data_IF_545895620523
#
_entry.id   IF_545895620523
#
_cell.length_a   1.000
_cell.length_b   1.000
_cell.length_c   1.000
_cell.angle_alpha   90.00
_cell.angle_beta   90.00
_cell.angle_gamma   90.00
#
_symmetry.space_group_name_H-M   'P 1'
#
loop_
_entity.id
_entity.type
_entity.pdbx_description
1 polymer ?
#
# COMPACT_ATOMS: atom_id res chain seq x y z
N UNK A 1 -2.60 -27.48 28.03
CA UNK A 1 -2.30 -25.79 27.38
C UNK A 1 -2.75 -26.37 25.68
N UNK A 2 -3.51 -25.02 25.24
CA UNK A 2 -4.30 -25.07 24.19
C UNK A 2 -3.12 -24.68 23.11
N UNK A 3 -3.02 -25.29 22.02
CA UNK A 3 -2.04 -25.18 21.10
C UNK A 3 -2.23 -23.86 20.29
N UNK A 4 -1.49 -23.03 20.23
CA UNK A 4 -1.62 -21.78 19.73
C UNK A 4 -1.35 -21.94 18.79
N UNK A 5 -1.44 -22.06 17.60
CA UNK A 5 -1.29 -21.83 16.07
C UNK A 5 -0.92 -20.35 15.58
N UNK A 6 0.09 -20.34 14.94
CA UNK A 6 0.08 -18.50 14.39
C UNK A 6 -0.06 -19.08 12.57
N UNK A 7 -1.42 -18.60 11.94
CA UNK A 7 -2.00 -18.98 11.06
C UNK A 7 -1.68 -17.36 10.24
N UNK A 8 -0.93 -17.35 9.16
CA UNK A 8 -0.86 -16.36 8.37
C UNK A 8 -1.96 -16.07 6.89
N UNK A 9 -2.53 -15.07 6.92
CA UNK A 9 -3.67 -14.57 5.78
C UNK A 9 -2.81 -14.70 4.78
N UNK A 10 -3.31 -14.94 3.59
CA UNK A 10 -2.87 -14.80 2.20
C UNK A 10 -3.71 -14.32 1.42
N UNK A 11 -3.67 -13.73 0.46
CA UNK A 11 -4.98 -13.01 -0.95
C UNK A 11 -6.09 -14.39 -1.07
N UNK A 12 -5.61 -15.49 -1.18
CA UNK A 12 -6.07 -16.41 -1.50
C UNK A 12 -6.95 -17.41 -0.05
N UNK A 13 -6.22 -16.93 1.02
CA UNK A 13 -6.93 -17.78 2.37
C UNK A 13 -6.42 -16.80 3.65
N UNK A 14 -7.45 -16.04 3.44
CA UNK A 14 -7.75 -15.51 5.08
C UNK A 14 -9.34 -15.27 5.74
N UNK A 15 -8.91 -15.13 6.98
CA UNK A 15 -10.35 -14.48 7.65
C UNK A 15 -10.75 -13.15 8.03
N UNK A 16 -12.17 -12.80 7.29
CA UNK A 16 -12.61 -11.52 7.08
C UNK A 16 -12.31 -10.81 8.82
N UNK A 17 -12.07 -11.77 9.52
CA UNK A 17 -12.75 -11.13 11.30
C UNK A 17 -14.00 -10.38 10.81
N UNK A 18 -13.91 -9.34 12.26
CA UNK A 18 -15.21 -8.77 12.58
C UNK A 18 -15.27 -7.82 14.16
N UNK A 19 -15.99 -6.94 14.37
CA UNK A 19 -16.18 -5.99 15.33
C UNK A 19 -17.05 -6.29 15.98
N UNK A 20 -17.23 -6.51 17.45
CA UNK A 20 -18.51 -6.03 18.00
C UNK A 20 -18.35 -5.33 18.99
N UNK A 21 -19.55 -4.56 18.87
CA UNK A 21 -20.10 -3.34 19.57
C UNK A 21 -20.56 -3.23 20.47
N UNK A 22 -20.07 -3.07 21.91
CA UNK A 22 -21.08 -3.42 23.05
C UNK A 22 -21.56 -1.97 23.83
N UNK A 23 -22.59 -1.28 23.48
CA UNK A 23 -22.80 -0.16 24.32
C UNK A 23 -21.97 1.14 23.92
N UNK A 24 -21.95 1.27 22.37
CA UNK A 24 -21.25 2.12 22.02
C UNK A 24 -21.14 2.56 20.48
N UNK A 25 -21.30 3.48 19.78
CA UNK A 25 -21.31 4.02 18.63
C UNK A 25 -20.42 2.94 17.41
N UNK A 26 -20.71 2.22 16.58
CA UNK A 26 -19.89 1.50 15.81
C UNK A 26 -19.27 2.25 14.80
N UNK A 27 -19.61 3.63 14.71
CA UNK A 27 -18.64 4.62 13.61
C UNK A 27 -17.48 5.01 14.74
N UNK A 28 -17.50 5.23 15.62
CA UNK A 28 -16.10 4.87 16.27
C UNK A 28 -14.87 4.14 16.06
N UNK A 29 -15.45 2.74 15.38
CA UNK A 29 -14.81 1.55 15.07
C UNK A 29 -14.48 1.71 13.19
N UNK A 30 -13.26 1.88 13.14
CA UNK A 30 -12.93 1.15 11.45
C UNK A 30 -12.08 -0.01 11.23
N UNK A 31 -12.74 -0.73 10.79
CA UNK A 31 -12.13 -2.08 10.99
C UNK A 31 -12.18 -2.35 9.31
N UNK A 32 -11.04 -2.95 8.75
CA UNK A 32 -10.97 -3.32 7.27
C UNK A 32 -9.98 -4.99 7.18
N UNK A 33 -10.56 -5.92 6.24
CA UNK A 33 -8.92 -7.01 6.53
C UNK A 33 -8.50 -6.39 4.83
N UNK A 34 -7.08 -6.38 4.99
CA UNK A 34 -6.60 -6.03 3.99
C UNK A 34 -6.30 -6.79 2.69
N UNK A 35 -6.76 -7.69 3.15
CA UNK A 35 -6.70 -8.93 1.49
C UNK A 35 -7.93 -9.12 1.24
N UNK A 36 -9.25 -8.82 2.03
CA UNK A 36 -10.35 -8.84 1.73
C UNK A 36 -9.97 -7.05 0.00
N UNK A 37 -9.89 -6.41 1.24
CA UNK A 37 -9.76 -4.87 0.15
C UNK A 37 -8.85 -5.53 -0.92
N UNK A 38 -7.35 -5.97 -1.07
CA UNK A 38 -6.67 -6.08 -2.08
C UNK A 38 -7.64 -7.76 -3.12
N UNK A 39 -8.58 -8.00 -2.11
CA UNK A 39 -8.76 -9.29 -3.58
C UNK A 39 -10.25 -8.52 -4.50
N UNK A 40 -10.81 -7.52 -3.91
CA UNK A 40 -11.85 -6.51 -4.99
C UNK A 40 -11.08 -5.36 -5.36
N UNK A 41 -9.80 -5.07 -5.34
CA UNK A 41 -8.86 -4.14 -5.33
C UNK A 41 -8.73 -4.04 -7.36
N UNK A 42 -9.16 -3.40 -8.09
CA UNK A 42 -7.78 -3.32 -9.28
C UNK A 42 -6.28 -3.07 -9.09
N UNK A 43 -5.08 -3.43 -10.04
CA UNK A 43 -3.83 -3.74 -10.01
C UNK A 43 -3.48 -2.13 -9.89
N UNK A 44 -2.81 -1.88 -8.93
CA UNK A 44 -2.10 -0.63 -8.24
C UNK A 44 -2.98 0.56 -7.81
N UNK A 45 -4.41 -0.04 -7.20
CA UNK A 45 -5.31 0.88 -6.94
C UNK A 45 -4.60 1.39 -5.34
N UNK A 46 -4.91 2.19 -4.90
CA UNK A 46 -4.14 3.17 -3.43
C UNK A 46 -5.25 3.52 -2.49
N UNK A 47 -5.75 1.98 -1.81
CA UNK A 47 -7.19 2.18 -1.18
C UNK A 47 -6.65 2.25 0.23
N UNK A 48 -7.17 3.00 1.02
CA UNK A 48 -6.99 3.98 2.76
C UNK A 48 -7.68 2.66 3.14
N UNK A 49 -6.65 2.36 4.28
CA UNK A 49 -7.53 0.92 5.25
C UNK A 49 -7.02 1.01 6.60
N UNK A 50 -6.62 2.52 6.77
CA UNK A 50 -6.25 2.85 8.06
C UNK A 50 -6.03 4.59 7.41
N UNK A 51 -6.27 5.47 8.53
CA UNK A 51 -5.82 7.41 8.32
C UNK A 51 -6.17 7.84 9.99
N UNK A 52 -4.97 8.87 10.14
CA UNK A 52 -4.29 9.48 10.84
C UNK A 52 -3.94 11.02 10.60
N UNK A 53 -5.34 12.00 10.59
CA UNK A 53 -5.07 13.31 10.10
C UNK A 53 -4.51 13.13 8.49
N UNK A 54 -3.49 13.71 7.89
CA UNK A 54 -2.42 13.41 7.08
C UNK A 54 -1.91 12.34 6.37
N UNK A 55 -1.75 11.77 7.44
CA UNK A 55 -1.18 9.94 7.26
C UNK A 55 -2.10 8.79 6.82
N UNK A 56 -1.64 8.36 5.64
CA UNK A 56 -2.53 7.49 5.66
C UNK A 56 -1.83 5.79 5.21
N UNK A 57 -2.61 4.46 5.75
CA UNK A 57 -1.93 3.23 4.86
C UNK A 57 -3.13 2.61 4.22
N UNK A 58 -2.07 2.65 2.99
CA UNK A 58 -2.76 2.16 1.56
C UNK A 58 -2.65 0.77 1.16
N UNK A 59 -3.77 0.08 0.72
CA UNK A 59 -3.71 -1.13 0.33
C UNK A 59 -3.83 -1.33 -1.03
N UNK A 60 -2.58 -2.05 -1.66
CA UNK A 60 -2.45 -2.28 -2.97
C UNK A 60 -2.38 -4.14 -3.29
N UNK A 61 -3.37 -3.98 -4.37
CA UNK A 61 -3.09 -5.32 -5.07
C UNK A 61 -2.10 -5.20 -6.05
N UNK A 62 -0.59 -5.62 -6.26
CA UNK A 62 0.45 -5.96 -7.02
C UNK A 62 0.33 -6.70 -7.93
N UNK A 63 0.21 -6.60 -9.49
CA UNK A 63 -0.05 -7.72 -10.58
C UNK A 63 0.38 -7.04 -11.80
N UNK A 64 1.09 -7.45 -12.55
CA UNK A 64 1.78 -6.97 -13.45
C UNK A 64 3.16 -5.65 -13.24
N UNK A 65 3.03 -4.21 -13.87
CA UNK A 65 3.15 -3.23 -13.89
C UNK A 65 3.17 -2.04 -13.35
N UNK A 66 3.26 -1.36 -12.78
CA UNK A 66 2.69 -0.17 -12.52
C UNK A 66 3.23 0.71 -13.02
N UNK A 67 2.71 2.04 -13.52
CA UNK A 67 3.64 3.18 -13.68
C UNK A 67 4.52 3.43 -12.61
N UNK A 68 5.59 4.63 -13.15
CA UNK A 68 6.65 5.23 -12.16
C UNK A 68 5.93 6.03 -11.40
N UNK A 69 6.19 6.05 -9.92
CA UNK A 69 5.51 6.73 -9.33
C UNK A 69 6.76 7.81 -8.55
N UNK A 70 6.61 8.97 -8.16
CA UNK A 70 7.56 9.41 -6.74
C UNK A 70 6.75 10.68 -5.76
N UNK A 71 7.09 10.91 -5.01
CA UNK A 71 7.25 11.49 -3.64
C UNK A 71 7.54 12.57 -3.23
N UNK A 72 7.40 13.78 -2.75
CA UNK A 72 8.06 14.77 -2.24
C UNK A 72 8.30 14.49 -0.38
N UNK A 73 8.45 13.29 -0.14
CA UNK A 73 8.38 12.58 1.42
C UNK A 73 8.70 11.44 1.47
N UNK A 74 9.33 10.51 2.77
CA UNK A 74 9.64 9.53 2.33
C UNK A 74 7.93 8.62 2.95
N UNK A 75 8.32 7.18 1.76
CA UNK A 75 7.16 6.50 2.18
C UNK A 75 7.78 4.74 2.40
N UNK A 76 6.58 4.16 2.66
CA UNK A 76 7.14 2.76 3.29
C UNK A 76 6.54 1.70 2.87
N UNK A 77 6.77 0.60 2.12
CA UNK A 77 6.11 -0.48 1.36
C UNK A 77 6.31 -1.55 2.45
N UNK A 78 4.94 -1.80 2.59
CA UNK A 78 5.56 -3.53 3.51
C UNK A 78 4.49 -4.55 2.58
N UNK A 79 5.43 -6.00 1.90
CA UNK A 79 4.82 -6.88 1.35
C UNK A 79 4.24 -7.90 2.44
N UNK A 80 2.79 -7.94 2.68
CA UNK A 80 2.09 -8.91 3.15
C UNK A 80 2.01 -10.30 2.96
N UNK A 81 1.71 -10.23 1.68
CA UNK A 81 1.53 -11.84 0.33
C UNK A 81 2.64 -11.75 -0.68
N UNK A 82 2.65 -12.76 -1.17
CA UNK A 82 3.50 -13.09 -2.38
C UNK A 82 4.99 -12.07 -2.64
N UNK A 83 5.27 -12.09 -3.88
CA UNK A 83 6.36 -10.88 -4.02
C UNK A 83 6.03 -10.03 -5.15
N UNK A 84 7.12 -9.18 -4.86
CA UNK A 84 7.16 -7.74 -4.82
C UNK A 84 8.39 -6.93 -5.56
N UNK A 85 8.78 -6.77 -6.62
CA UNK A 85 10.15 -6.00 -7.00
C UNK A 85 10.07 -5.29 -7.48
N UNK A 86 10.79 -4.06 -6.57
CA UNK A 86 11.03 -2.71 -6.44
C UNK A 86 11.64 -2.09 -7.46
N UNK A 87 11.57 -1.14 -8.12
CA UNK A 87 12.81 -0.58 -9.00
C UNK A 87 12.77 0.46 -8.74
N UNK A 88 14.12 1.15 -8.26
CA UNK A 88 14.18 2.97 -7.89
C UNK A 88 15.26 3.07 -8.81
N UNK A 89 14.92 4.80 -9.20
CA UNK A 89 15.62 5.53 -10.19
C UNK A 89 16.23 6.80 -9.86
N UNK A 90 16.76 7.30 -9.54
CA UNK A 90 16.89 8.87 -9.23
C UNK A 90 17.04 9.51 -10.53
N UNK A 91 16.29 10.93 -10.18
CA UNK A 91 15.82 11.71 -11.76
C UNK A 91 16.74 12.54 -11.30
N UNK A 92 17.24 13.43 -12.70
CA UNK A 92 18.92 14.25 -12.23
C UNK A 92 18.22 15.71 -11.94
N UNK A 93 16.73 15.83 -11.76
CA UNK A 93 16.05 17.10 -11.06
C UNK A 93 14.99 16.51 -9.98
N UNK A 94 14.60 17.29 -9.20
CA UNK A 94 13.06 17.16 -8.83
C UNK A 94 11.84 17.43 -9.34
N UNK A 95 11.01 16.66 -9.32
CA UNK A 95 9.92 16.65 -9.99
C UNK A 95 8.46 17.08 -9.51
N UNK A 96 8.70 17.49 -8.02
CA UNK A 96 7.71 17.52 -7.25
C UNK A 96 7.91 18.66 -6.60
N UNK A 97 6.97 20.13 -6.34
CA UNK A 97 7.35 20.39 -5.12
C UNK A 97 7.80 20.22 -3.78
N UNK A 98 8.54 20.69 -3.21
CA UNK A 98 8.56 20.01 -1.79
C UNK A 98 7.33 19.87 -0.37
N UNK A 99 6.49 20.51 -0.90
CA UNK A 99 5.29 20.94 0.22
C UNK A 99 3.97 19.73 -0.66
N UNK A 100 4.66 19.16 -1.87
CA UNK A 100 3.67 18.40 -2.34
C UNK A 100 3.38 16.76 -1.48
N UNK A 101 1.50 16.61 -1.12
CA UNK A 101 1.32 15.91 -0.26
C UNK A 101 1.10 14.63 -1.18
N UNK A 102 1.82 13.53 -0.96
CA UNK A 102 1.29 12.05 -1.28
C UNK A 102 2.06 11.57 -2.86
N UNK A 103 1.99 10.14 -3.57
CA UNK A 103 2.40 10.12 -4.29
C UNK A 103 1.96 10.34 -5.44
N UNK A 104 2.59 10.80 -6.60
CA UNK A 104 2.50 11.17 -8.01
C UNK A 104 2.46 10.08 -9.12
N UNK A 105 1.24 9.51 -9.74
CA UNK A 105 2.21 8.34 -10.90
C UNK A 105 2.59 9.31 -12.13
N UNK A 106 3.73 8.93 -12.91
CA UNK A 106 4.03 9.42 -13.98
C UNK A 106 3.82 8.69 -15.03
N UNK A 107 3.54 9.63 -16.45
CA UNK A 107 3.04 8.77 -17.81
C UNK A 107 4.60 8.28 -18.25
N UNK A 108 5.50 9.22 -17.72
CA UNK A 108 7.44 8.73 -18.67
C UNK A 108 7.87 8.55 -17.48
N UNK A 109 9.08 7.97 -17.59
CA UNK A 109 10.50 8.10 -16.72
C UNK A 109 11.16 9.15 -17.36
N UNK A 110 11.68 9.90 -16.82
CA UNK A 110 12.43 11.27 -16.96
C UNK A 110 13.84 10.59 -17.09
N UNK A 111 14.45 11.67 -17.53
CA UNK A 111 16.05 11.09 -17.79
C UNK A 111 16.79 11.48 -15.82
N UNK A 112 17.27 10.21 -16.04
CA UNK A 112 18.34 10.01 -14.46
C UNK A 112 18.99 8.97 -14.37
N UNK A 113 18.95 8.11 -13.46
CA UNK A 113 19.75 6.85 -13.10
C UNK A 113 18.99 5.92 -12.62
N UNK A 114 19.35 5.00 -12.76
CA UNK A 114 19.08 3.75 -12.04
C UNK A 114 19.93 3.70 -10.77
N UNK A 115 18.76 3.61 -9.28
CA UNK A 115 19.45 3.13 -8.24
C UNK A 115 19.98 1.90 -8.06
N UNK A 116 18.66 0.82 -8.51
CA UNK A 116 18.70 -0.49 -8.12
C UNK A 116 17.54 -1.10 -7.89
N UNK A 117 17.34 -2.47 -7.51
CA UNK A 117 16.00 -2.95 -7.08
C UNK A 117 15.53 -3.83 -5.96
N UNK A 118 14.70 -3.35 -5.36
CA UNK A 118 14.71 -4.53 -3.91
C UNK A 118 13.54 -5.89 -4.46
N UNK A 119 13.90 -7.32 -4.49
CA UNK A 119 12.92 -8.19 -4.25
C UNK A 119 12.62 -8.47 -3.22
N UNK A 120 10.98 -8.40 -3.10
CA UNK A 120 10.63 -8.05 -1.51
C UNK A 120 9.47 -9.28 -1.48
N UNK A 121 9.76 -10.11 -0.72
CA UNK A 121 8.62 -11.24 -0.27
C UNK A 121 7.92 -10.39 1.08
N UNK A 122 6.72 -12.04 2.03
CA UNK A 122 6.07 -11.25 3.05
C UNK A 122 6.88 -11.43 3.73
N UNK A 123 6.56 -9.77 4.59
CA UNK A 123 7.19 -9.39 5.87
C UNK A 123 8.31 -8.36 5.47
N UNK A 124 8.90 -8.15 4.40
CA UNK A 124 9.81 -7.56 3.98
C UNK A 124 9.02 -6.10 3.63
N UNK A 125 9.99 -5.02 4.27
CA UNK A 125 9.49 -3.43 4.55
C UNK A 125 10.94 -2.70 3.71
N UNK A 126 10.18 -2.19 2.86
CA UNK A 126 10.94 -1.47 1.93
C UNK A 126 10.95 0.27 2.21
N UNK A 127 11.84 1.30 2.03
CA UNK A 127 11.76 2.53 1.93
C UNK A 127 11.32 3.22 0.58
N UNK A 128 10.65 3.94 0.81
CA UNK A 128 10.82 4.32 -1.23
C UNK A 128 11.07 5.88 -0.90
N UNK A 129 12.47 6.52 -1.11
CA UNK A 129 12.92 7.54 -0.52
C UNK A 129 12.13 8.68 -1.88
N UNK A 130 11.93 9.83 -0.56
CA UNK A 130 11.63 11.15 -1.66
C UNK A 130 12.22 11.21 -2.63
N UNK A 131 11.75 11.97 -3.38
CA UNK A 131 12.56 12.15 -4.52
C UNK A 131 13.42 11.41 -5.43
N UNK A 132 13.01 10.10 -5.37
CA UNK A 132 13.08 9.00 -6.06
C UNK A 132 11.93 8.85 -6.90
N UNK A 133 12.28 7.96 -8.39
CA UNK A 133 11.10 7.22 -9.09
C UNK A 133 11.24 5.54 -8.21
N UNK A 134 10.04 4.93 -8.12
CA UNK A 134 9.73 4.07 -7.67
C UNK A 134 8.74 2.93 -8.68
N UNK A 135 8.88 2.30 -9.44
CA UNK A 135 8.16 1.06 -9.84
C UNK A 135 7.84 -0.37 -9.49
N UNK A 136 6.74 -0.76 -9.05
CA UNK A 136 6.44 -1.90 -8.96
C UNK A 136 6.11 -2.77 -9.95
N UNK A 137 6.77 -4.13 -9.53
CA UNK A 137 5.93 -5.73 -10.56
C UNK A 137 5.91 -6.60 -10.21
N UNK A 138 5.00 -7.43 -10.09
CA UNK A 138 4.51 -8.77 -9.36
C UNK A 138 4.20 -9.38 -10.55
N UNK A 139 4.80 -10.93 -10.46
CA UNK A 139 4.29 -11.65 -11.77
C UNK A 139 3.14 -12.63 -11.38
N UNK A 140 2.78 -12.63 -10.17
CA UNK A 140 1.32 -12.94 -9.76
C UNK A 140 1.04 -12.25 -8.67
N UNK A 141 -0.51 -11.95 -8.51
CA UNK A 141 -1.32 -11.16 -7.21
C UNK A 141 -0.53 -11.04 -6.32
N UNK A 142 0.00 -10.28 -5.51
CA UNK A 142 0.81 -10.12 -4.50
C UNK A 142 -0.59 -8.75 -3.68
N UNK A 143 0.49 -8.81 -2.15
CA UNK A 143 -0.57 -7.82 -1.19
C UNK A 143 0.55 -6.97 -0.91
N UNK A 144 0.36 -5.65 -0.74
CA UNK A 144 1.07 -4.52 0.35
C UNK A 144 0.08 -3.80 0.78
N UNK A 145 1.03 -3.05 1.85
CA UNK A 145 0.41 -1.74 2.32
C UNK A 145 1.52 -1.17 2.31
N UNK A 146 0.90 0.22 1.81
CA UNK A 146 2.21 1.47 1.77
C UNK A 146 1.75 2.81 2.89
N UNK A 147 2.88 3.06 3.77
CA UNK A 147 1.99 4.12 4.47
C UNK A 147 2.94 5.29 4.39
N UNK A 148 2.24 6.38 3.80
CA UNK A 148 2.01 7.80 3.06
C UNK A 148 1.67 8.54 3.98
N UNK A 149 1.53 10.09 3.07
CA UNK A 149 0.42 11.07 3.46
C UNK A 149 -0.57 11.44 2.14
N UNK A 150 -1.61 11.05 2.67
CA UNK A 150 -2.58 11.13 1.54
C UNK A 150 -2.19 12.53 0.59
N UNK A 151 -2.58 11.78 -0.78
CA UNK A 151 -2.53 12.40 -2.16
C UNK A 151 -3.40 11.95 -2.98
N UNK A 152 -3.23 12.29 -4.30
CA UNK A 152 -4.19 12.40 -5.12
C UNK A 152 -4.48 11.01 -5.76
N UNK A 153 -3.38 10.25 -5.34
CA UNK A 153 -3.65 8.27 -5.72
C UNK A 153 -4.60 7.71 -4.48
N UNK A 154 -4.64 8.59 -3.71
CA UNK A 154 -5.00 7.82 -2.39
C UNK A 154 -6.87 7.65 -2.62
N UNK A 155 -7.30 6.55 -2.75
CA UNK A 155 -8.54 6.24 -2.93
C UNK A 155 -9.47 6.20 -1.27
N UNK A 156 -10.42 7.04 -1.32
CA UNK A 156 -11.15 6.53 0.26
C UNK A 156 -12.39 5.75 0.10
N UNK A 157 -12.38 4.43 0.21
CA UNK A 157 -14.03 3.97 0.23
C UNK A 157 -14.62 2.99 1.31
N UNK A 158 -14.39 4.32 2.65
CA UNK A 158 -14.65 3.47 3.64
C UNK A 158 -15.88 3.07 4.00
N UNK A 159 -17.15 3.65 3.27
CA UNK A 159 -18.64 2.81 3.48
C UNK A 159 -18.65 1.05 2.84
N UNK A 160 -17.64 0.73 1.76
CA UNK A 160 -17.98 -0.33 1.34
C UNK A 160 -16.38 -1.42 2.07
N UNK A 161 -14.95 -0.51 2.54
CA UNK A 161 -14.36 -1.39 3.21
C UNK A 161 -14.75 -1.78 4.78
N UNK A 162 -15.09 -0.70 5.11
CA UNK A 162 -15.42 -0.86 6.60
C UNK A 162 -16.44 -1.85 7.41
N UNK A 163 -15.95 -3.11 8.03
CA UNK A 163 -16.89 -4.09 8.68
C UNK A 163 -17.31 -3.12 9.62
N UNK A 164 -18.67 -3.35 9.50
CA UNK A 164 -19.55 -2.72 11.11
C UNK A 164 -20.66 -4.18 11.41
N UNK A 165 -20.62 -4.28 12.64
CA UNK A 165 -21.04 -5.57 13.28
C UNK A 165 -22.98 -5.95 12.89
#
# INVERSE_FOLDING_TARGET
MSDVKTIFGSLQSFHKGGVEVIDDDPRNYVFSNVFDVAAKAKAFERIAVGKNFEYVVECVRAEGTSPWYTCAHDEFALVLDGKVEIRLFKPDRALLAPDRSGAVALTERPAGRAMGRILAGRGHLALLPKNALYQFHAEAPSVMTIQTIQGPLTIERWAEICQTA
#
